data_IF_771285070879
#
_entry.id   IF_771285070879
#
_cell.length_a   1.000
_cell.length_b   1.000
_cell.length_c   1.000
_cell.angle_alpha   90.00
_cell.angle_beta   90.00
_cell.angle_gamma   90.00
#
_symmetry.space_group_name_H-M   'P 1'
#
loop_
_entity.id
_entity.type
_entity.pdbx_description
1 polymer ?
#
# COMPACT_ATOMS: atom_id res chain seq x y z
N UNK A 1 -14.48 1.18 -21.94
CA UNK A 1 -13.50 0.21 -21.86
C UNK A 1 -13.81 -0.61 -23.28
N UNK A 2 -12.40 -1.34 -23.98
CA UNK A 2 -12.01 -1.77 -25.22
C UNK A 2 -12.81 -0.39 -26.19
N UNK A 3 -12.41 1.23 -26.28
CA UNK A 3 -12.96 2.02 -26.85
C UNK A 3 -14.93 2.48 -26.28
N UNK A 4 -15.36 1.71 -25.49
CA UNK A 4 -16.12 2.40 -25.14
C UNK A 4 -16.31 3.28 -24.25
N UNK A 5 -16.95 4.82 -24.75
CA UNK A 5 -17.37 6.38 -24.26
C UNK A 5 -18.35 5.88 -22.94
N UNK A 6 -17.56 6.87 -22.12
CA UNK A 6 -18.73 7.32 -21.12
C UNK A 6 -19.04 8.41 -20.41
N UNK A 7 -20.00 8.95 -20.38
CA UNK A 7 -20.19 10.30 -20.10
C UNK A 7 -20.25 10.81 -18.45
N UNK A 8 -19.82 11.97 -18.12
CA UNK A 8 -19.44 11.78 -16.84
C UNK A 8 -20.56 13.18 -16.52
N UNK A 9 -21.11 13.30 -15.40
CA UNK A 9 -21.55 14.89 -15.21
C UNK A 9 -21.12 15.35 -14.45
N UNK A 10 -21.53 17.04 -14.41
CA UNK A 10 -20.30 18.17 -13.79
C UNK A 10 -19.94 17.46 -12.48
N UNK A 11 -18.77 17.22 -11.85
CA UNK A 11 -18.69 16.71 -10.38
C UNK A 11 -18.60 15.68 -10.37
N UNK A 12 -19.28 14.89 -11.37
CA UNK A 12 -18.71 13.19 -11.13
C UNK A 12 -17.52 13.13 -10.94
N UNK A 13 -17.15 11.79 -10.34
CA UNK A 13 -15.68 11.52 -10.13
C UNK A 13 -16.41 9.73 -9.76
N UNK A 14 -14.85 9.42 -10.21
CA UNK A 14 -14.59 8.19 -10.35
C UNK A 14 -13.34 7.89 -9.24
N UNK A 15 -13.29 6.74 -8.82
CA UNK A 15 -12.27 6.09 -7.99
C UNK A 15 -11.16 5.19 -8.78
N UNK A 16 -10.21 5.85 -9.27
CA UNK A 16 -9.30 4.98 -9.94
C UNK A 16 -8.09 4.35 -9.38
N UNK A 17 -7.71 4.80 -7.65
CA UNK A 17 -6.57 3.80 -7.31
C UNK A 17 -7.02 3.89 -5.64
N UNK A 18 -6.72 3.02 -4.74
CA UNK A 18 -6.68 2.85 -3.46
C UNK A 18 -4.75 2.55 -2.98
N UNK A 19 -4.58 3.74 -2.20
CA UNK A 19 -3.14 3.20 -2.01
C UNK A 19 -3.06 3.31 -0.08
N UNK A 20 -3.39 2.09 0.43
CA UNK A 20 -3.35 1.68 1.57
C UNK A 20 -1.90 2.03 2.23
N UNK A 21 -2.16 2.51 3.08
CA UNK A 21 -1.02 2.82 4.33
C UNK A 21 -0.52 2.01 5.24
N UNK A 22 0.72 1.28 5.91
CA UNK A 22 0.84 0.68 6.74
C UNK A 22 1.58 1.42 8.06
N UNK A 23 0.72 0.99 9.13
CA UNK A 23 2.13 0.84 10.13
C UNK A 23 2.92 -0.36 11.07
N UNK A 24 3.55 -0.21 11.40
CA UNK A 24 4.54 -1.40 12.20
C UNK A 24 3.96 -2.73 12.20
N UNK A 25 2.84 -2.45 13.13
CA UNK A 25 1.93 -3.52 13.55
C UNK A 25 1.71 -4.52 12.80
N UNK A 26 0.97 -3.69 11.35
CA UNK A 26 0.00 -4.51 10.58
C UNK A 26 1.15 -4.70 9.46
N UNK A 27 2.26 -4.08 9.29
CA UNK A 27 3.30 -4.96 8.55
C UNK A 27 3.83 -6.09 8.49
N UNK A 28 3.98 -5.91 10.10
CA UNK A 28 4.39 -7.50 10.88
C UNK A 28 3.78 -8.93 10.65
N UNK A 29 2.74 -8.00 10.78
CA UNK A 29 1.57 -9.46 10.62
C UNK A 29 1.30 -9.72 9.00
N UNK A 30 1.48 -8.68 8.19
CA UNK A 30 1.41 -9.57 6.82
C UNK A 30 2.76 -10.42 6.47
N UNK A 31 3.63 -9.80 7.12
CA UNK A 31 4.82 -10.68 6.77
C UNK A 31 4.23 -12.22 7.43
N UNK A 32 4.16 -12.42 8.65
CA UNK A 32 3.93 -13.42 9.40
C UNK A 32 3.10 -13.95 8.72
N UNK A 33 1.74 -13.63 7.84
CA UNK A 33 0.56 -14.22 7.38
C UNK A 33 1.10 -14.72 6.38
N UNK A 34 2.64 -14.15 5.78
CA UNK A 34 3.41 -15.01 4.09
C UNK A 34 4.12 -15.72 4.70
N UNK A 35 4.43 -16.16 5.37
CA UNK A 35 5.56 -17.04 6.83
C UNK A 35 7.21 -16.09 6.54
N UNK A 36 6.95 -15.03 6.64
CA UNK A 36 7.80 -13.82 7.01
C UNK A 36 7.65 -13.82 8.30
N UNK A 37 9.74 -13.36 8.66
CA UNK A 37 9.76 -12.34 9.52
C UNK A 37 10.52 -11.30 9.28
N UNK A 38 9.71 -10.18 10.04
CA UNK A 38 10.55 -8.86 9.81
C UNK A 38 12.37 -8.87 10.52
N UNK A 39 13.24 -8.99 9.56
CA UNK A 39 14.79 -9.06 10.17
C UNK A 39 14.80 -7.53 10.68
N UNK A 40 14.69 -6.42 9.46
CA UNK A 40 14.84 -5.32 9.44
C UNK A 40 13.86 -4.40 9.21
N UNK A 41 14.08 -2.84 9.88
CA UNK A 41 13.39 -2.15 9.44
C UNK A 41 13.57 -0.75 9.46
N UNK A 42 13.79 0.21 8.47
CA UNK A 42 14.44 1.30 8.80
C UNK A 42 13.42 2.18 8.55
N UNK A 43 12.80 3.41 8.90
CA UNK A 43 12.15 4.24 9.05
C UNK A 43 12.51 5.94 8.82
N UNK A 44 11.96 6.28 7.71
CA UNK A 44 12.60 7.72 7.20
C UNK A 44 12.36 8.51 8.61
N UNK A 45 12.93 9.57 9.43
CA UNK A 45 13.15 10.23 9.75
C UNK A 45 12.23 11.50 9.49
N UNK A 46 12.17 11.78 8.26
CA UNK A 46 12.11 12.93 7.49
C UNK A 46 9.98 12.97 6.83
N UNK A 47 9.64 11.75 6.47
CA UNK A 47 9.09 11.28 5.74
C UNK A 47 8.28 10.05 6.23
N UNK A 48 6.71 9.90 6.14
CA UNK A 48 6.11 8.57 6.41
C UNK A 48 6.64 7.66 5.47
N UNK A 49 8.03 6.93 5.48
CA UNK A 49 8.12 5.73 4.75
C UNK A 49 9.23 4.82 5.60
N UNK A 50 9.45 3.51 4.54
CA UNK A 50 9.99 2.70 5.76
C UNK A 50 9.98 1.42 4.59
N UNK A 51 11.21 0.49 4.88
CA UNK A 51 12.07 -0.12 4.29
C UNK A 51 12.05 -1.71 5.11
N UNK A 52 11.36 -2.60 4.93
CA UNK A 52 11.64 -4.20 5.39
C UNK A 52 12.69 -4.86 4.79
N UNK A 53 13.24 -5.67 5.45
CA UNK A 53 14.15 -6.71 5.11
C UNK A 53 13.22 -7.70 5.98
N UNK A 54 12.77 -9.21 4.63
CA UNK A 54 12.33 -10.12 5.43
C UNK A 54 13.35 -11.13 5.31
N UNK A 55 13.11 -12.01 6.42
CA UNK A 55 13.95 -13.71 5.97
C UNK A 55 12.52 -14.57 6.26
N UNK A 56 12.76 -15.67 5.92
CA UNK A 56 12.36 -17.02 5.89
C UNK A 56 12.60 -17.89 6.95
#
# INVERSE_FOLDING_TARGET
LAGHRFDFAAGETIHTESSYKFDEDRLRALARAGGWAVEQLWIATDYPFALALLSA
#
